data_IF_573350666787
#
_entry.id   IF_573350666787
#
_cell.length_a   1.000
_cell.length_b   1.000
_cell.length_c   1.000
_cell.angle_alpha   90.00
_cell.angle_beta   90.00
_cell.angle_gamma   90.00
#
_symmetry.space_group_name_H-M   'P 1'
#
loop_
_entity.id
_entity.type
_entity.pdbx_description
1 polymer ?
#
# COMPACT_ATOMS: atom_id res chain seq x y z
N UNK A 1 10.30 8.28 32.96
CA UNK A 1 10.67 6.97 32.27
C UNK A 1 10.03 7.69 30.92
N UNK A 2 11.19 7.01 30.21
CA UNK A 2 10.82 7.39 28.62
C UNK A 2 9.85 5.94 28.17
N UNK A 3 8.94 7.12 27.31
CA UNK A 3 7.38 6.48 26.61
C UNK A 3 8.47 5.40 25.42
N UNK A 4 8.24 4.10 25.89
CA UNK A 4 8.44 2.74 24.82
C UNK A 4 7.78 2.97 24.01
N UNK A 5 8.33 3.02 23.03
CA UNK A 5 7.62 2.90 21.51
C UNK A 5 7.11 1.46 21.45
N UNK A 6 6.12 1.23 20.48
CA UNK A 6 5.72 0.02 20.17
C UNK A 6 5.99 -0.19 18.61
N UNK A 7 6.29 -1.30 17.48
CA UNK A 7 5.58 -1.19 16.62
C UNK A 7 4.24 -1.13 16.01
N UNK A 8 4.03 -0.22 14.71
CA UNK A 8 3.13 0.26 14.43
C UNK A 8 2.77 -0.59 12.99
N UNK A 9 4.31 -0.23 12.21
CA UNK A 9 4.11 -0.56 10.43
C UNK A 9 5.76 -1.56 10.54
N UNK A 10 5.24 -2.39 9.30
CA UNK A 10 6.14 -3.33 8.42
C UNK A 10 5.52 -2.76 7.33
N UNK A 11 7.14 -2.21 6.52
CA UNK A 11 7.07 -1.56 5.52
C UNK A 11 8.37 -2.95 4.59
N UNK A 12 7.93 -3.05 3.32
CA UNK A 12 8.79 -3.76 2.60
C UNK A 12 9.26 -2.53 1.37
N UNK A 13 10.17 -1.83 1.79
CA UNK A 13 10.23 -0.82 1.15
C UNK A 13 10.85 -0.99 -0.86
N UNK A 14 9.77 -0.89 -1.49
CA UNK A 14 9.84 -0.65 -2.83
C UNK A 14 9.98 0.47 -2.92
N UNK A 15 11.72 0.69 -3.96
CA UNK A 15 11.38 2.17 -4.32
C UNK A 15 10.65 2.11 -5.43
N UNK A 16 9.00 3.04 -4.58
CA UNK A 16 7.58 2.81 -5.49
C UNK A 16 7.56 3.65 -7.03
N UNK A 17 7.95 3.01 -7.71
CA UNK A 17 7.59 3.17 -9.17
C UNK A 17 5.80 2.46 -9.35
N UNK A 18 4.94 3.22 -9.83
CA UNK A 18 3.72 2.92 -10.51
C UNK A 18 3.53 1.97 -11.68
N UNK A 19 3.18 0.92 -11.71
CA UNK A 19 2.93 -0.06 -12.73
C UNK A 19 3.04 0.78 -14.09
N UNK A 20 2.54 1.41 -15.00
CA UNK A 20 3.01 2.11 -15.78
C UNK A 20 4.22 2.42 -16.30
N UNK A 21 5.13 3.00 -15.50
CA UNK A 21 6.50 3.15 -15.47
C UNK A 21 7.27 1.74 -15.65
N UNK A 22 6.83 0.60 -14.68
CA UNK A 22 7.28 -0.86 -15.19
C UNK A 22 7.26 -1.33 -16.47
N UNK A 23 6.03 -1.39 -17.37
CA UNK A 23 5.73 -1.47 -18.93
C UNK A 23 6.42 -0.84 -19.89
N UNK A 24 6.35 0.63 -19.72
CA UNK A 24 7.36 1.37 -20.52
C UNK A 24 8.83 1.48 -20.43
N UNK A 25 9.57 0.77 -21.35
CA UNK A 25 11.05 1.29 -21.46
C UNK A 25 11.01 2.19 -22.03
N UNK A 26 11.25 3.52 -20.50
CA UNK A 26 11.56 4.82 -20.67
C UNK A 26 13.11 4.75 -21.67
N UNK A 27 12.86 5.63 -22.47
CA UNK A 27 13.99 6.19 -23.10
C UNK A 27 15.22 6.17 -22.35
N UNK A 28 16.35 5.99 -22.48
CA UNK A 28 17.21 6.32 -21.02
C UNK A 28 17.65 7.68 -20.94
N UNK A 29 17.43 8.70 -21.86
CA UNK A 29 17.39 9.95 -21.64
C UNK A 29 16.59 11.09 -21.18
N UNK A 30 15.20 10.47 -20.76
CA UNK A 30 14.42 10.97 -20.03
C UNK A 30 14.04 11.38 -18.92
N UNK A 31 15.16 11.64 -17.57
CA UNK A 31 15.42 12.05 -16.38
C UNK A 31 16.56 12.34 -16.06
N UNK A 32 17.56 13.35 -16.42
CA UNK A 32 18.86 13.72 -15.27
C UNK A 32 17.93 13.68 -13.60
N UNK A 33 18.16 12.51 -13.40
CA UNK A 33 17.97 12.02 -11.90
C UNK A 33 19.32 13.13 -11.25
N UNK A 34 19.18 13.13 -9.84
CA UNK A 34 20.29 13.44 -9.18
C UNK A 34 21.09 12.34 -9.29
N UNK A 35 22.61 13.19 -9.28
CA UNK A 35 23.95 11.70 -9.44
C UNK A 35 23.57 10.54 -8.16
N UNK A 36 22.97 11.34 -6.75
CA UNK A 36 23.01 10.22 -5.93
C UNK A 36 22.10 9.40 -6.10
N UNK A 37 21.17 9.23 -6.93
CA UNK A 37 20.21 8.52 -7.29
C UNK A 37 20.94 6.98 -8.45
N UNK A 38 21.52 6.61 -7.94
CA UNK A 38 23.10 5.51 -8.84
C UNK A 38 22.32 4.82 -9.94
N UNK A 39 22.67 4.74 -11.56
CA UNK A 39 22.39 3.82 -12.28
C UNK A 39 21.15 2.91 -12.15
N UNK A 40 20.01 3.23 -12.36
CA UNK A 40 18.92 2.37 -12.29
C UNK A 40 19.02 1.70 -13.19
N UNK A 41 19.15 0.04 -12.49
CA UNK A 41 19.40 -0.96 -13.23
C UNK A 41 17.67 -1.50 -13.45
N UNK A 42 17.42 -2.53 -14.70
CA UNK A 42 16.51 -3.03 -14.78
C UNK A 42 15.81 -3.97 -13.73
N UNK A 43 14.19 -3.48 -13.17
CA UNK A 43 13.55 -4.11 -11.96
C UNK A 43 14.06 -5.50 -11.40
N UNK A 44 14.68 -5.78 -10.41
CA UNK A 44 15.26 -6.82 -9.65
C UNK A 44 14.48 -7.52 -9.18
N UNK A 45 14.36 -8.15 -9.22
CA UNK A 45 13.20 -9.63 -8.91
C UNK A 45 12.60 -9.05 -7.60
N UNK A 46 13.53 -8.58 -6.59
CA UNK A 46 13.39 -8.07 -5.42
C UNK A 46 11.94 -6.60 -5.43
N UNK A 47 12.71 -6.02 -6.22
CA UNK A 47 11.72 -4.72 -6.74
C UNK A 47 10.67 -4.94 -6.83
N UNK A 48 10.17 -6.26 -7.81
CA UNK A 48 8.76 -6.90 -7.83
C UNK A 48 8.08 -7.69 -6.87
N UNK A 49 8.84 -8.25 -6.15
CA UNK A 49 8.71 -9.01 -4.42
C UNK A 49 8.43 -7.70 -3.49
N UNK A 50 8.96 -6.92 -3.49
CA UNK A 50 8.66 -5.68 -2.43
C UNK A 50 6.97 -5.08 -2.99
N UNK A 51 6.97 -4.34 -4.07
CA UNK A 51 5.59 -4.18 -4.93
C UNK A 51 4.50 -5.04 -5.10
N UNK A 52 4.95 -6.92 -4.51
CA UNK A 52 3.73 -7.41 -4.42
C UNK A 52 2.95 -7.99 -3.46
N UNK A 53 4.31 -7.48 -2.48
CA UNK A 53 3.95 -7.86 -1.11
C UNK A 53 3.22 -6.73 -0.08
N UNK A 54 3.42 -5.07 -0.98
CA UNK A 54 3.06 -3.58 0.21
C UNK A 54 1.75 -3.87 0.10
N UNK A 55 0.98 -4.78 -0.71
CA UNK A 55 -0.62 -5.09 0.05
C UNK A 55 -0.88 -5.24 1.34
N UNK A 56 -0.07 -6.30 1.38
CA UNK A 56 -0.36 -7.62 2.56
C UNK A 56 0.69 -6.65 3.82
N UNK A 57 2.15 -5.80 3.15
CA UNK A 57 2.24 -5.68 4.57
C UNK A 57 1.66 -4.25 5.38
N UNK A 58 1.05 -3.90 4.50
CA UNK A 58 0.11 -2.57 4.57
C UNK A 58 -0.57 -3.19 5.49
N UNK A 59 -1.83 -4.32 5.52
CA UNK A 59 -3.04 -4.74 5.95
C UNK A 59 -2.70 -5.37 7.15
N UNK A 60 -1.53 -6.24 7.15
CA UNK A 60 -0.82 -6.06 8.55
C UNK A 60 -0.20 -5.64 9.54
N UNK A 61 0.12 -4.15 8.92
CA UNK A 61 0.66 -2.83 10.04
C UNK A 61 -0.89 -2.25 10.36
N UNK A 62 -2.34 -2.52 9.93
CA UNK A 62 -3.14 -1.88 10.20
C UNK A 62 -3.91 -3.00 11.63
N UNK A 63 -3.52 -4.04 11.22
CA UNK A 63 -3.71 -5.23 12.26
C UNK A 63 -3.02 -5.24 13.28
N UNK A 64 -1.68 -5.32 13.27
CA UNK A 64 -0.35 -4.98 14.33
C UNK A 64 -0.63 -3.83 14.94
N UNK A 65 -1.39 -2.53 14.93
CA UNK A 65 -1.99 -1.47 15.47
C UNK A 65 -2.68 -1.63 16.22
N UNK A 66 -4.02 -2.66 15.74
CA UNK A 66 -4.78 -3.15 16.97
C UNK A 66 -4.69 -4.14 17.71
N UNK A 67 -3.59 -4.85 17.38
CA UNK A 67 -2.85 -6.17 18.40
C UNK A 67 -2.31 -5.94 19.44
N UNK A 68 -2.11 -6.81 20.51
CA UNK A 68 -1.52 -6.38 21.42
C UNK A 68 0.05 -5.86 21.39
N UNK A 69 0.12 -4.67 22.11
CA UNK A 69 1.76 -3.99 21.58
C UNK A 69 2.69 -4.45 22.43
N UNK A 70 3.68 -4.39 20.77
CA UNK A 70 5.09 -4.71 20.98
C UNK A 70 5.78 -4.20 21.24
N UNK A 71 6.59 -3.71 22.68
CA UNK A 71 7.98 -2.68 22.94
C UNK A 71 8.30 -2.85 21.56
N UNK A 72 9.52 -1.89 21.42
CA UNK A 72 10.36 -1.83 20.17
C UNK A 72 11.01 -0.11 21.01
N UNK A 73 11.93 -0.30 19.57
CA UNK A 73 12.90 1.27 20.18
C UNK A 73 12.58 2.02 18.63
N UNK A 74 11.72 1.31 17.70
CA UNK A 74 11.35 1.97 16.58
C UNK A 74 9.71 1.65 16.67
N UNK A 75 9.02 2.98 15.99
CA UNK A 75 7.90 2.51 15.29
C UNK A 75 7.17 1.34 14.38
N UNK A 76 8.74 1.39 13.31
CA UNK A 76 8.60 0.87 12.58
C UNK A 76 9.54 0.02 12.02
N UNK A 77 9.27 -1.56 11.12
CA UNK A 77 9.54 -2.46 10.85
C UNK A 77 10.13 -2.13 9.23
N UNK A 78 11.37 -1.94 8.81
CA UNK A 78 11.97 -1.85 7.36
C UNK A 78 12.16 -3.61 6.63
N UNK A 79 11.70 -4.21 6.13
CA UNK A 79 11.76 -5.31 5.40
C UNK A 79 13.13 -5.19 4.10
N UNK A 80 14.05 -6.01 4.33
CA UNK A 80 14.37 -6.44 2.98
C UNK A 80 14.33 -7.36 2.55
N UNK A 81 13.71 -7.47 1.47
CA UNK A 81 13.71 -9.15 0.60
C UNK A 81 14.90 -8.76 -0.07
N UNK A 82 15.88 -9.89 -0.15
CA UNK A 82 17.00 -9.89 -1.17
C UNK A 82 17.43 -11.43 -1.76
N UNK A 83 17.58 -10.94 -2.89
CA UNK A 83 17.69 -12.73 -4.17
C UNK A 83 18.70 -13.46 -3.06
N UNK A 84 18.35 -14.97 -3.24
CA UNK A 84 18.92 -16.03 -2.87
C UNK A 84 20.35 -16.01 -3.05
N UNK A 85 20.92 -16.11 -4.34
CA UNK A 85 22.44 -15.64 -5.11
C UNK A 85 23.16 -14.65 -4.90
N UNK A 86 22.57 -13.54 -4.10
CA UNK A 86 23.28 -12.60 -3.49
C UNK A 86 24.50 -12.32 -2.77
N UNK A 87 25.74 -12.42 -3.54
CA UNK A 87 27.42 -12.73 -2.87
C UNK A 87 27.03 -12.29 -1.02
N UNK A 88 27.89 -12.54 -0.33
CA UNK A 88 27.88 -12.26 0.88
C UNK A 88 26.15 -12.06 1.56
N UNK A 89 25.23 -12.16 1.37
CA UNK A 89 23.79 -12.31 1.90
C UNK A 89 23.47 -13.39 2.83
N UNK A 90 23.73 -12.73 4.49
CA UNK A 90 23.47 -13.05 5.64
C UNK A 90 21.50 -12.52 6.26
N UNK A 91 21.32 -13.96 6.07
CA UNK A 91 19.29 -12.60 6.93
C UNK A 91 19.80 -12.77 8.22
N UNK A 92 19.09 -11.85 8.61
CA UNK A 92 19.45 -11.17 9.67
C UNK A 92 18.22 -9.58 9.96
N UNK A 93 18.68 -9.19 11.56
CA UNK A 93 18.16 -8.29 12.21
C UNK A 93 19.38 -7.58 12.57
N UNK A 94 19.33 -6.54 11.94
CA UNK A 94 20.56 -5.35 12.03
C UNK A 94 20.73 -5.04 13.76
N UNK A 95 20.81 -4.09 14.06
CA UNK A 95 20.85 -3.03 15.23
C UNK A 95 20.11 -1.79 14.87
N UNK A 96 19.13 -1.20 15.45
CA UNK A 96 18.13 -0.31 14.74
C UNK A 96 19.32 0.84 14.39
N UNK A 97 19.07 1.30 13.00
CA UNK A 97 19.51 2.10 12.13
C UNK A 97 19.52 3.57 12.88
N UNK A 98 20.69 4.26 13.79
CA UNK A 98 20.02 5.47 14.81
C UNK A 98 18.61 6.54 14.58
N UNK A 99 17.87 6.49 13.65
CA UNK A 99 17.13 7.30 13.93
C UNK A 99 15.43 6.97 13.30
N UNK A 100 15.33 5.33 12.90
CA UNK A 100 14.21 5.46 11.79
C UNK A 100 13.30 4.21 11.74
N UNK A 101 13.80 3.28 12.02
CA UNK A 101 13.73 1.67 11.79
C UNK A 101 14.14 0.54 12.09
N UNK A 102 13.71 -0.88 12.76
CA UNK A 102 14.11 -1.77 12.83
C UNK A 102 14.35 -2.45 11.22
N UNK A 103 15.46 -2.93 11.01
CA UNK A 103 15.87 -3.41 9.74
C UNK A 103 15.73 -4.77 9.99
N UNK A 104 14.62 -5.67 8.61
CA UNK A 104 14.79 -7.15 8.83
C UNK A 104 15.42 -7.74 7.34
N UNK A 105 16.10 -8.00 6.95
CA UNK A 105 16.96 -8.46 6.51
C UNK A 105 16.67 -10.41 6.07
N UNK A 106 15.80 -10.46 4.49
CA UNK A 106 14.98 -12.04 4.36
C UNK A 106 15.18 -12.58 3.31
N UNK A 107 15.57 -13.24 3.09
CA UNK A 107 15.49 -14.32 1.33
C UNK A 107 14.42 -14.05 0.63
N UNK A 108 14.25 -13.25 -0.33
CA UNK A 108 12.84 -13.64 -1.07
C UNK A 108 12.78 -14.88 -1.45
N UNK A 109 11.56 -15.29 -1.64
CA UNK A 109 11.14 -16.79 -2.63
C UNK A 109 10.65 -16.62 -3.90
N UNK A 110 11.64 -16.54 -4.62
CA UNK A 110 11.19 -16.70 -5.91
C UNK A 110 10.18 -17.03 -6.30
N UNK A 111 9.83 -18.38 -6.11
CA UNK A 111 8.27 -18.87 -6.20
C UNK A 111 6.60 -17.94 -6.32
N UNK A 112 7.05 -17.06 -5.26
CA UNK A 112 5.79 -16.40 -5.02
C UNK A 112 5.49 -15.44 -6.33
N UNK A 113 6.20 -15.41 -6.91
CA UNK A 113 6.14 -13.77 -7.79
C UNK A 113 5.40 -14.08 -9.16
N UNK A 114 5.79 -15.55 -8.90
CA UNK A 114 4.90 -16.21 -9.97
C UNK A 114 3.67 -17.21 -9.86
N UNK A 115 3.05 -17.36 -8.60
CA UNK A 115 1.84 -17.81 -8.02
C UNK A 115 0.70 -17.15 -8.89
N UNK A 116 -0.34 -17.65 -8.56
CA UNK A 116 -1.70 -17.05 -9.00
C UNK A 116 -2.45 -16.23 -8.06
N UNK A 117 -2.81 -14.90 -8.45
CA UNK A 117 -3.04 -13.83 -7.95
C UNK A 117 -4.19 -14.02 -6.73
N UNK A 118 -4.89 -15.11 -6.70
CA UNK A 118 -5.93 -14.99 -5.94
C UNK A 118 -5.04 -15.76 -4.58
N UNK A 119 -3.59 -16.45 -4.45
CA UNK A 119 -3.11 -17.42 -4.00
C UNK A 119 -2.70 -16.30 -3.02
N UNK A 120 -1.25 -15.92 -4.23
CA UNK A 120 -0.07 -14.60 -3.57
C UNK A 120 0.16 -14.19 -2.42
N UNK A 121 -1.14 -13.51 -2.16
CA UNK A 121 -1.16 -12.40 -0.75
C UNK A 121 -1.16 -13.29 0.48
N UNK A 122 -1.96 -14.51 0.30
CA UNK A 122 -1.78 -15.66 1.54
C UNK A 122 -0.17 -16.03 1.92
N UNK A 123 0.40 -16.50 0.95
CA UNK A 123 1.93 -16.68 0.57
C UNK A 123 3.02 -16.14 1.45
N UNK A 124 2.51 -14.49 0.44
CA UNK A 124 3.46 -13.15 1.08
C UNK A 124 3.20 -12.88 2.56
N UNK A 125 2.28 -13.55 3.46
CA UNK A 125 1.80 -13.50 4.62
C UNK A 125 2.49 -14.21 5.40
N UNK A 126 2.23 -15.96 4.68
CA UNK A 126 3.17 -16.78 4.93
C UNK A 126 4.89 -16.89 5.28
N UNK A 127 5.27 -16.36 4.27
CA UNK A 127 6.34 -15.36 4.16
C UNK A 127 7.33 -15.02 5.03
N UNK A 128 5.83 -13.42 5.15
CA UNK A 128 6.28 -12.51 6.33
C UNK A 128 6.52 -12.79 7.67
N UNK A 129 5.40 -14.00 8.18
CA UNK A 129 5.85 -14.17 9.96
C UNK A 129 6.55 -14.69 9.85
N UNK A 130 7.12 -15.50 9.64
CA UNK A 130 8.30 -16.36 10.32
C UNK A 130 9.73 -15.09 10.15
N UNK A 131 9.87 -14.10 9.66
CA UNK A 131 10.85 -12.84 9.37
C UNK A 131 10.57 -12.06 10.88
N UNK A 132 8.95 -11.57 10.56
CA UNK A 132 8.80 -11.47 12.29
C UNK A 132 8.75 -12.20 13.71
N UNK A 133 8.83 -13.36 13.73
CA UNK A 133 8.49 -13.63 14.34
C UNK A 133 10.29 -14.50 15.22
N UNK A 134 11.10 -13.92 14.11
CA UNK A 134 12.46 -14.23 14.26
C UNK A 134 13.21 -12.40 14.72
N UNK A 135 12.91 -11.83 14.05
CA UNK A 135 12.58 -10.26 14.74
C UNK A 135 12.68 -10.26 15.86
N UNK A 136 11.30 -10.61 17.12
CA UNK A 136 11.03 -10.62 18.15
C UNK A 136 11.65 -11.36 18.77
N UNK A 137 12.22 -12.97 18.65
CA UNK A 137 12.91 -13.47 19.29
C UNK A 137 14.01 -13.13 19.68
N UNK A 138 15.09 -12.27 18.36
CA UNK A 138 16.18 -11.61 18.62
C UNK A 138 16.13 -10.60 19.50
N UNK A 139 14.86 -9.74 19.17
CA UNK A 139 14.98 -8.82 20.56
C UNK A 139 14.58 -9.02 22.09
N UNK A 140 14.16 -10.23 22.16
CA UNK A 140 13.62 -10.92 23.27
C UNK A 140 11.84 -10.06 23.94
N UNK A 141 11.28 -9.91 22.68
CA UNK A 141 9.85 -9.63 22.96
C UNK A 141 8.82 -10.46 22.69
N UNK A 142 7.40 -10.49 23.18
CA UNK A 142 6.56 -11.31 22.83
C UNK A 142 6.10 -10.68 21.97
N UNK A 143 5.93 -12.19 20.71
CA UNK A 143 5.09 -12.30 20.01
C UNK A 143 3.43 -12.20 19.62
N UNK A 144 2.91 -12.43 20.80
CA UNK A 144 1.84 -12.28 20.54
C UNK A 144 0.92 -11.42 20.14
N UNK A 145 1.58 -10.12 19.87
CA UNK A 145 1.08 -9.12 19.06
C UNK A 145 1.19 -9.51 17.55
N UNK A 146 2.03 -10.52 17.45
CA UNK A 146 2.79 -10.47 15.67
C UNK A 146 1.36 -11.68 15.06
N UNK A 147 1.44 -12.76 16.24
CA UNK A 147 0.56 -13.89 16.01
C UNK A 147 -1.22 -12.98 15.74
N UNK A 148 -1.66 -12.12 16.49
CA UNK A 148 -2.93 -11.48 16.35
C UNK A 148 -3.10 -10.71 15.31
N UNK A 149 -1.94 -10.33 14.25
CA UNK A 149 -1.55 -9.16 13.65
C UNK A 149 -2.14 -10.45 12.41
N UNK A 150 -1.22 -11.19 12.04
CA UNK A 150 -1.13 -12.58 11.31
C UNK A 150 -2.60 -12.94 10.95
N UNK A 151 -3.68 -13.64 12.28
CA UNK A 151 -4.53 -14.29 11.98
C UNK A 151 -5.70 -12.85 11.73
N UNK A 152 -6.02 -11.78 12.27
CA UNK A 152 -6.22 -10.84 11.51
C UNK A 152 -6.41 -9.88 10.18
N UNK A 153 -4.62 -10.59 9.83
CA UNK A 153 -4.69 -10.16 7.95
C UNK A 153 -5.17 -11.37 7.64
N UNK A 154 -5.23 -12.68 7.95
CA UNK A 154 -5.48 -13.28 7.14
C UNK A 154 -7.39 -13.53 7.43
N UNK A 155 -7.98 -13.22 8.21
CA UNK A 155 -9.45 -12.93 8.48
C UNK A 155 -10.02 -11.92 7.18
N UNK A 156 -9.14 -10.77 7.23
CA UNK A 156 -9.35 -9.56 6.64
C UNK A 156 -9.17 -10.02 4.18
N UNK A 157 -8.30 -11.30 4.10
CA UNK A 157 -8.01 -11.45 3.23
C UNK A 157 -6.95 -11.65 2.67
N UNK A 158 -5.99 -10.56 3.36
CA UNK A 158 -4.79 -10.50 2.98
C UNK A 158 -4.41 -9.62 1.55
N UNK A 159 -5.61 -8.77 1.48
CA UNK A 159 -6.10 -7.52 0.27
C UNK A 159 -5.82 -6.29 1.14
N UNK A 160 -5.24 -4.80 0.96
CA UNK A 160 -5.67 -3.97 1.84
C UNK A 160 -6.99 -3.21 1.15
N UNK A 161 -7.53 -3.06 1.95
CA UNK A 161 -8.66 -1.75 1.45
C UNK A 161 -9.16 -0.87 2.45
N UNK A 162 -9.68 0.00 1.81
CA UNK A 162 -9.95 1.49 2.68
C UNK A 162 -10.97 2.16 2.33
N UNK A 163 -11.93 2.23 2.91
CA UNK A 163 -13.58 3.01 2.82
C UNK A 163 -13.05 4.58 3.10
N UNK A 164 -12.88 5.61 2.11
CA UNK A 164 -12.87 6.93 3.15
C UNK A 164 -14.30 7.25 3.36
N UNK A 165 -14.11 8.73 4.37
CA UNK A 165 -15.61 9.33 4.58
C UNK A 165 -16.41 9.41 3.18
N UNK A 166 -17.72 9.51 2.97
CA UNK A 166 -18.39 9.87 1.89
C UNK A 166 -19.21 11.42 2.01
N UNK A 167 -19.25 11.51 1.03
CA UNK A 167 -19.64 13.46 0.69
C UNK A 167 -20.75 13.39 0.09
N UNK A 168 -21.98 14.47 0.90
CA UNK A 168 -23.52 14.13 -0.34
C UNK A 168 -23.16 15.50 -0.82
N UNK A 169 -23.78 14.91 -1.92
CA UNK A 169 -24.41 16.49 -3.23
C UNK A 169 -24.93 17.65 -2.57
N UNK A 170 -24.77 18.72 -3.18
CA UNK A 170 -25.31 19.83 -2.45
C UNK A 170 -26.77 19.88 -2.02
N UNK A 171 -27.93 18.79 -3.23
CA UNK A 171 -28.65 18.48 -2.65
C UNK A 171 -29.05 17.63 -2.32
N UNK A 172 -28.61 16.93 -1.35
CA UNK A 172 -28.19 15.88 -0.61
C UNK A 172 -28.92 14.43 -1.21
N UNK A 173 -29.04 14.25 -2.53
CA UNK A 173 -29.93 13.42 -2.86
C UNK A 173 -29.30 12.31 -3.04
N UNK A 174 -27.67 12.46 -3.19
CA UNK A 174 -26.48 11.37 -3.14
C UNK A 174 -25.13 11.48 -2.54
N UNK A 175 -24.48 10.65 -2.22
CA UNK A 175 -23.36 10.48 -1.89
C UNK A 175 -22.39 9.22 -2.21
N UNK A 176 -21.01 9.99 -2.48
CA UNK A 176 -19.92 10.02 -3.25
C UNK A 176 -19.60 8.84 -1.75
N UNK A 177 -18.54 8.01 -2.24
CA UNK A 177 -18.12 7.34 -1.03
C UNK A 177 -16.43 6.68 -1.99
N UNK A 178 -15.39 7.14 -1.46
CA UNK A 178 -13.97 6.74 -2.39
C UNK A 178 -13.84 5.34 -1.83
N UNK A 179 -13.67 4.40 -2.38
CA UNK A 179 -12.68 2.92 -1.78
C UNK A 179 -11.61 2.89 -2.67
N UNK A 180 -10.41 2.90 -1.67
CA UNK A 180 -8.97 2.47 -2.08
C UNK A 180 -8.95 0.80 -1.90
N UNK A 181 -7.77 0.26 -2.85
CA UNK A 181 -7.53 -1.44 -2.40
C UNK A 181 -5.96 -1.12 -3.09
N UNK A 182 -5.16 -2.03 -2.71
CA UNK A 182 -3.95 -2.94 -3.06
C UNK A 182 -4.45 -4.15 -3.76
N UNK A 183 -4.22 -3.83 -5.58
CA UNK A 183 -4.35 -5.74 -5.75
C UNK A 183 -3.61 -6.38 -5.58
N UNK A 184 -3.20 -7.98 -6.31
CA UNK A 184 -2.89 -9.09 -5.67
C UNK A 184 -1.14 -8.70 -6.57
N UNK A 185 -1.38 -7.74 -7.57
CA UNK A 185 0.13 -6.77 -8.31
C UNK A 185 0.77 -6.24 -7.60
N UNK A 186 0.69 -5.80 -6.56
CA UNK A 186 0.65 -4.39 -5.59
C UNK A 186 0.47 -2.68 -6.71
N UNK A 187 -0.92 -3.21 -7.04
CA UNK A 187 -0.96 -1.51 -7.94
C UNK A 187 -2.21 -0.94 -6.87
N UNK A 188 -2.24 -0.04 -6.60
CA UNK A 188 -3.35 0.62 -5.93
C UNK A 188 -4.06 1.14 -7.03
N UNK A 189 -5.18 1.20 -6.06
CA UNK A 189 -6.57 1.71 -7.34
C UNK A 189 -7.29 2.55 -6.29
N UNK A 190 -8.13 3.81 -7.09
CA UNK A 190 -8.95 4.41 -6.56
C UNK A 190 -10.44 4.24 -7.15
N UNK A 191 -11.38 3.84 -6.61
CA UNK A 191 -12.59 3.56 -6.84
C UNK A 191 -13.82 4.42 -6.36
N UNK A 192 -14.40 5.36 -7.23
CA UNK A 192 -16.01 6.25 -6.11
C UNK A 192 -17.03 5.66 -6.50
N UNK A 193 -17.68 5.29 -5.44
CA UNK A 193 -19.43 4.55 -5.74
C UNK A 193 -20.38 5.85 -5.17
N UNK A 194 -21.18 6.64 -6.05
CA UNK A 194 -22.40 7.37 -5.62
C UNK A 194 -23.46 6.35 -5.78
N UNK A 195 -24.05 7.06 -4.29
CA UNK A 195 -25.44 5.90 -4.17
C UNK A 195 -26.41 6.99 -3.91
N UNK A 196 -27.72 6.97 -4.13
CA UNK A 196 -28.84 7.85 -3.83
C UNK A 196 -29.49 7.93 -2.16
N UNK A 197 -29.94 8.06 -1.44
CA UNK A 197 -30.51 8.62 -0.38
C UNK A 197 -31.23 7.20 0.40
N UNK A 198 -31.71 6.79 -0.45
CA UNK A 198 -31.88 5.45 0.10
C UNK A 198 -30.77 4.18 0.25
N UNK A 199 -29.51 5.06 -0.36
CA UNK A 199 -28.58 3.51 -0.63
C UNK A 199 -28.31 2.53 -2.01
N UNK A 200 -29.48 2.83 -2.61
CA UNK A 200 -29.18 2.41 -4.21
C UNK A 200 -27.91 2.86 -4.62
N UNK A 201 -26.82 2.19 -5.19
CA UNK A 201 -25.69 2.10 -6.00
C UNK A 201 -26.48 3.30 -7.07
N UNK A 202 -26.29 4.23 -7.81
CA UNK A 202 -26.70 5.26 -9.22
C UNK A 202 -25.59 5.60 -9.65
N UNK A 203 -23.68 5.52 -9.85
CA UNK A 203 -23.12 5.60 -10.32
C UNK A 203 -21.91 5.10 -9.57
N UNK A 204 -20.66 4.49 -10.83
CA UNK A 204 -19.49 4.11 -9.97
C UNK A 204 -18.65 5.16 -10.88
N UNK A 205 -17.33 5.28 -10.34
CA UNK A 205 -16.08 6.17 -11.04
C UNK A 205 -14.86 5.36 -11.00
N UNK A 206 -14.01 4.99 -11.71
CA UNK A 206 -12.74 4.20 -11.51
C UNK A 206 -12.59 2.83 -12.17
N UNK A 207 -11.81 1.84 -12.30
CA UNK A 207 -10.72 1.82 -11.16
C UNK A 207 -9.48 3.15 -11.75
N UNK A 208 -9.36 3.76 -11.14
CA UNK A 208 -8.31 4.87 -11.24
C UNK A 208 -7.10 4.54 -10.67
N UNK A 209 -5.63 4.51 -11.06
CA UNK A 209 -4.37 4.07 -10.78
C UNK A 209 -4.48 5.18 -9.02
N UNK A 210 -4.04 5.04 -8.21
CA UNK A 210 -3.53 6.16 -6.82
C UNK A 210 -2.85 5.65 -6.44
N UNK A 211 -2.28 6.38 -5.41
CA UNK A 211 -1.11 5.75 -4.68
C UNK A 211 -0.78 4.87 -3.61
N UNK A 212 0.15 4.18 -3.33
CA UNK A 212 0.32 2.82 -2.83
C UNK A 212 0.25 2.97 -1.30
N UNK A 213 0.19 4.34 -0.77
CA UNK A 213 0.61 4.37 0.21
C UNK A 213 -0.98 4.64 1.30
N UNK A 214 -1.00 3.70 2.21
CA UNK A 214 -2.49 3.85 2.50
C UNK A 214 -2.64 5.40 3.70
N UNK A 215 -1.73 5.60 4.23
CA UNK A 215 -1.71 6.97 5.34
C UNK A 215 -1.65 8.10 4.02
N UNK A 216 -1.67 8.26 2.62
CA UNK A 216 -1.99 9.44 2.06
C UNK A 216 -3.61 9.28 1.61
N UNK A 217 -4.16 8.02 1.79
CA UNK A 217 -5.64 8.18 0.96
C UNK A 217 -6.40 8.93 1.96
N UNK A 218 -6.32 8.73 2.91
CA UNK A 218 -6.80 9.99 3.84
C UNK A 218 -6.81 10.55 3.66
N UNK A 219 -5.96 11.57 2.72
CA UNK A 219 -5.48 12.72 2.51
C UNK A 219 -6.26 13.39 0.98
N UNK A 220 -6.11 12.27 0.17
CA UNK A 220 -6.89 12.02 -1.44
C UNK A 220 -8.46 11.96 -0.84
N UNK A 221 -8.67 11.25 -0.47
CA UNK A 221 -10.23 11.39 0.24
C UNK A 221 -10.78 12.29 0.68
N UNK A 222 -10.18 13.61 1.43
CA UNK A 222 -10.69 14.92 1.46
C UNK A 222 -10.48 15.45 0.34
N UNK A 223 -10.14 15.37 -0.93
CA UNK A 223 -10.12 16.54 -1.53
C UNK A 223 -11.36 15.52 -3.03
N UNK A 224 -12.54 14.41 -1.98
CA UNK A 224 -13.40 14.22 -2.46
C UNK A 224 -14.68 15.89 -2.63
N UNK A 225 -15.40 15.98 -3.91
CA UNK A 225 -16.06 17.46 -3.96
C UNK A 225 -16.91 17.05 -4.95
N UNK A 226 -18.17 17.67 -4.57
CA UNK A 226 -18.97 18.03 -5.47
C UNK A 226 -19.33 19.57 -6.41
N UNK A 227 -18.48 19.82 -7.45
CA UNK A 227 -18.57 20.90 -8.23
C UNK A 227 -19.92 21.34 -8.63
N UNK A 228 -20.91 20.38 -8.56
CA UNK A 228 -22.61 20.45 -9.04
C UNK A 228 -22.96 18.96 -8.21
N UNK A 229 -24.70 19.45 -8.00
CA UNK A 229 -25.42 18.41 -7.83
C UNK A 229 -25.01 17.47 -8.74
N UNK A 230 -24.65 17.32 -9.75
CA UNK A 230 -24.39 15.89 -10.76
C UNK A 230 -23.02 15.64 -10.93
N UNK A 231 -22.01 16.54 -10.86
CA UNK A 231 -20.39 16.22 -10.76
C UNK A 231 -19.99 15.79 -9.51
N UNK A 232 -18.68 14.77 -8.90
CA UNK A 232 -18.10 14.67 -8.33
C UNK A 232 -16.72 14.33 -8.87
N UNK A 233 -15.96 15.03 -8.21
CA UNK A 233 -14.29 14.92 -8.66
C UNK A 233 -13.47 14.70 -7.25
N UNK A 234 -12.57 13.89 -7.27
CA UNK A 234 -11.41 12.95 -6.49
C UNK A 234 -10.03 13.24 -7.28
N UNK A 235 -8.79 13.62 -6.26
CA UNK A 235 -7.46 13.23 -6.77
C UNK A 235 -7.10 11.97 -6.39
N UNK A 236 -6.42 11.15 -7.06
CA UNK A 236 -5.78 9.95 -6.62
C UNK A 236 -4.77 10.39 -6.37
N UNK A 237 -3.72 11.67 -7.01
CA UNK A 237 -2.41 11.59 -6.33
C UNK A 237 -2.21 13.11 -5.73
N UNK A 238 -1.11 13.33 -5.62
CA UNK A 238 -0.43 14.34 -5.37
C UNK A 238 -0.20 15.26 -6.51
N UNK A 239 0.10 16.72 -7.10
CA UNK A 239 0.77 17.69 -8.20
C UNK A 239 1.89 17.26 -8.27
N UNK A 240 2.61 17.17 -7.30
CA UNK A 240 3.92 16.49 -7.71
C UNK A 240 4.46 14.98 -7.60
N UNK A 241 3.38 14.70 -7.58
CA UNK A 241 3.52 12.66 -7.95
C UNK A 241 3.00 12.71 -9.22
N UNK A 242 1.95 13.07 -9.06
CA UNK A 242 1.19 13.20 -11.10
C UNK A 242 2.34 13.84 -11.71
N UNK A 243 2.29 14.34 -11.30
CA UNK A 243 3.79 15.32 -12.45
C UNK A 243 5.19 14.61 -12.78
N UNK A 244 5.15 14.32 -11.62
CA UNK A 244 6.82 12.96 -11.73
C UNK A 244 6.66 11.92 -12.18
N UNK A 245 5.28 11.10 -12.57
CA UNK A 245 4.84 10.11 -12.58
C UNK A 245 3.91 9.71 -14.12
N UNK A 246 3.85 10.98 -14.84
CA UNK A 246 3.17 11.61 -15.87
C UNK A 246 1.80 10.98 -15.75
N UNK A 247 0.86 11.01 -14.45
CA UNK A 247 -0.69 10.08 -14.35
C UNK A 247 -1.35 11.86 -14.12
N UNK A 248 -2.83 11.10 -14.42
CA UNK A 248 -3.83 11.97 -14.48
C UNK A 248 -4.02 12.41 -12.57
N UNK A 249 -3.96 13.34 -12.55
CA UNK A 249 -3.99 13.61 -11.43
C UNK A 249 -5.78 13.41 -10.09
N UNK A 250 -6.71 14.14 -11.08
CA UNK A 250 -7.55 14.38 -11.10
C UNK A 250 -8.87 14.00 -11.74
N UNK A 251 -9.85 12.99 -11.04
CA UNK A 251 -10.36 12.57 -11.98
C UNK A 251 -11.87 12.90 -11.54
N UNK A 252 -12.73 13.10 -12.36
CA UNK A 252 -14.68 13.72 -12.29
C UNK A 252 -15.43 12.52 -13.18
N UNK A 253 -16.43 12.62 -12.13
CA UNK A 253 -17.60 11.74 -12.07
C UNK A 253 -18.73 12.29 -12.62
N UNK A 254 -20.01 11.79 -13.64
CA UNK A 254 -20.86 12.75 -13.87
C UNK A 254 -22.38 11.58 -13.06
N UNK A 255 -22.90 12.45 -12.73
CA UNK A 255 -24.23 11.22 -12.21
C UNK A 255 -25.77 11.59 -12.94
N UNK A 256 -26.20 11.02 -13.68
CA UNK A 256 -27.03 11.24 -15.15
C UNK A 256 -27.94 10.95 -14.17
N UNK A 257 -29.20 12.16 -14.03
CA UNK A 257 -30.72 12.14 -13.27
C UNK A 257 -31.47 10.46 -13.70
N UNK A 258 -31.40 9.64 -14.69
CA UNK A 258 -32.20 8.36 -15.33
C UNK A 258 -31.36 7.30 -15.49
N UNK A 259 -30.84 6.77 -15.27
CA UNK A 259 -29.80 5.70 -15.32
C UNK A 259 -28.92 5.50 -14.32
N UNK A 260 -28.58 4.05 -13.79
CA UNK A 260 -27.23 3.85 -14.30
C UNK A 260 -26.55 3.58 -14.93
N UNK A 261 -25.45 3.88 -15.61
CA UNK A 261 -24.22 3.86 -17.02
C UNK A 261 -23.59 2.56 -16.33
N UNK A 262 -24.07 1.84 -16.82
CA UNK A 262 -23.20 -0.02 -16.87
C UNK A 262 -21.84 0.09 -17.40
#
# INVERSE_FOLDING_TARGET
MAQQSRYKSVDMNPILLPSRLWSRSLPADAWEAPESWGERRAPVRADHFAKQAAGVCELYSVCLARATPIPAGHGTIALRAVEPDTEGFQPGYSEPYPRTSDIATARLDPALLDLPPETRPSAYLNWLQPVLLGLAATRGVSAAGFHEAYDATLAEGCLMSWEGPGRSSPDRRHRATPHYAIDAQGDAWLRVVIRSRDGTPVAEGGPWESDLRPYRWRRHARTLTWPTPAEVSIEAFLTTTADAWGVEQRHTLTVHPHGVDR
#
